data_IF_331545747347
#
_entry.id   IF_331545747347
#
_cell.length_a   1.000
_cell.length_b   1.000
_cell.length_c   1.000
_cell.angle_alpha   90.00
_cell.angle_beta   90.00
_cell.angle_gamma   90.00
#
_symmetry.space_group_name_H-M   'P 1'
#
loop_
_entity.id
_entity.type
_entity.pdbx_description
1 polymer ?
#
# COMPACT_ATOMS: atom_id res chain seq x y z
N UNK A 1 -26.96 14.10 -24.64
CA UNK A 1 -26.61 12.45 -24.72
C UNK A 1 -25.84 12.24 -23.39
N UNK A 2 -26.70 11.53 -22.72
CA UNK A 2 -26.36 10.69 -21.48
C UNK A 2 -25.75 9.49 -21.61
N UNK A 3 -24.13 9.25 -21.39
CA UNK A 3 -23.49 8.06 -21.26
C UNK A 3 -24.58 7.49 -20.75
N UNK A 4 -24.55 6.36 -21.64
CA UNK A 4 -25.14 5.01 -21.41
C UNK A 4 -23.75 3.78 -20.54
N UNK A 5 -22.83 4.02 -20.34
CA UNK A 5 -21.34 3.21 -19.48
C UNK A 5 -20.53 4.05 -19.22
N UNK A 6 -20.26 3.91 -17.94
CA UNK A 6 -18.70 4.34 -17.81
C UNK A 6 -18.19 3.73 -16.74
N UNK A 7 -16.63 3.84 -17.32
CA UNK A 7 -15.32 2.89 -16.82
C UNK A 7 -14.58 3.95 -15.58
N UNK A 8 -14.45 3.26 -14.39
CA UNK A 8 -13.80 3.85 -13.29
C UNK A 8 -12.79 2.92 -13.17
N UNK A 9 -11.22 3.78 -13.01
CA UNK A 9 -10.05 3.30 -12.15
C UNK A 9 -9.18 3.81 -11.26
N UNK A 10 -8.67 3.17 -10.59
CA UNK A 10 -7.78 3.67 -9.53
C UNK A 10 -7.09 2.71 -8.63
N UNK A 11 -6.39 3.36 -8.10
CA UNK A 11 -5.38 2.68 -6.85
C UNK A 11 -6.07 2.71 -5.56
N UNK A 12 -5.82 1.37 -4.68
CA UNK A 12 -6.45 0.98 -3.27
C UNK A 12 -5.29 1.35 -2.63
N UNK A 13 -4.79 1.94 -1.52
CA UNK A 13 -3.99 1.84 -0.65
C UNK A 13 -4.11 1.07 1.04
N UNK A 14 -3.18 0.15 1.52
CA UNK A 14 -3.58 -0.12 2.44
C UNK A 14 -2.25 -0.20 3.67
N UNK A 15 -2.33 -0.22 5.22
CA UNK A 15 -1.37 -0.46 6.04
C UNK A 15 -1.22 -2.25 6.37
N UNK A 16 -1.89 -2.77 6.18
CA UNK A 16 -2.78 -4.16 6.73
C UNK A 16 -2.21 -4.81 5.41
N UNK A 17 -1.82 -6.51 5.45
CA UNK A 17 -1.79 -7.33 4.41
C UNK A 17 -3.08 -8.32 4.86
N UNK A 18 -3.74 -8.29 5.79
CA UNK A 18 -4.88 -8.83 5.94
C UNK A 18 -5.89 -8.30 5.19
N UNK A 19 -5.95 -6.84 5.16
CA UNK A 19 -6.79 -5.38 4.67
C UNK A 19 -6.59 -5.88 3.60
N UNK A 20 -5.41 -5.70 3.08
CA UNK A 20 -4.67 -6.06 1.28
C UNK A 20 -5.90 -7.13 0.58
N UNK A 21 -5.50 -8.33 1.21
CA UNK A 21 -5.47 -9.47 0.84
C UNK A 21 -7.23 -9.59 0.98
N UNK A 22 -8.48 -8.79 1.82
CA UNK A 22 -9.80 -8.65 1.84
C UNK A 22 -10.46 -7.79 0.83
N UNK A 23 -9.73 -6.73 0.64
CA UNK A 23 -9.93 -5.44 -0.27
C UNK A 23 -10.58 -6.15 -1.60
N UNK A 24 -10.40 -6.82 -2.24
CA UNK A 24 -11.17 -6.89 -3.64
C UNK A 24 -12.72 -7.37 -3.37
N UNK A 25 -12.76 -8.23 -2.39
CA UNK A 25 -14.40 -8.63 -1.86
C UNK A 25 -15.00 -7.67 -1.30
N UNK A 26 -14.30 -6.81 -0.60
CA UNK A 26 -15.04 -5.84 -0.59
C UNK A 26 -15.53 -5.01 -1.12
N UNK A 27 -14.26 -4.36 -1.91
CA UNK A 27 -14.55 -3.35 -3.04
C UNK A 27 -15.89 -3.51 -4.13
N UNK A 28 -15.81 -4.75 -4.63
CA UNK A 28 -16.47 -5.66 -5.43
C UNK A 28 -18.15 -5.84 -4.97
N UNK A 29 -18.59 -5.87 -3.77
CA UNK A 29 -19.77 -5.57 -2.47
C UNK A 29 -19.46 -4.16 -2.79
N UNK A 30 -18.85 -3.22 -2.01
CA UNK A 30 -19.75 -1.66 -2.41
C UNK A 30 -20.19 -1.55 -4.01
N UNK A 31 -19.42 -1.98 -4.66
CA UNK A 31 -19.54 -1.36 -6.01
C UNK A 31 -20.38 -2.12 -6.36
N UNK A 32 -20.99 -3.51 -6.57
CA UNK A 32 -22.48 -3.58 -6.96
C UNK A 32 -23.77 -2.81 -5.70
N UNK A 33 -23.43 -2.64 -4.53
CA UNK A 33 -24.40 -2.47 -3.76
C UNK A 33 -24.54 -1.20 -4.19
N UNK A 34 -23.76 -0.55 -4.61
CA UNK A 34 -23.82 1.25 -4.71
C UNK A 34 -24.58 1.37 -6.12
N UNK A 35 -24.16 0.83 -6.75
CA UNK A 35 -25.04 0.80 -8.30
C UNK A 35 -26.38 0.44 -8.13
N UNK A 36 -26.57 -0.57 -7.43
CA UNK A 36 -28.13 -1.35 -7.61
C UNK A 36 -28.65 -0.23 -6.64
N UNK A 37 -28.19 0.88 -5.71
CA UNK A 37 -29.15 1.47 -4.38
C UNK A 37 -29.15 2.85 -5.78
N UNK A 38 -28.32 2.98 -6.62
CA UNK A 38 -29.16 4.17 -7.84
C UNK A 38 -29.47 3.84 -8.87
N UNK A 39 -29.86 2.34 -8.57
CA UNK A 39 -30.99 2.29 -10.42
C UNK A 39 -29.67 1.75 -11.26
N UNK A 40 -28.45 1.07 -11.26
CA UNK A 40 -27.60 0.90 -11.85
C UNK A 40 -27.29 -0.33 -11.76
N UNK A 41 -26.34 -1.17 -12.84
CA UNK A 41 -25.46 -2.30 -12.60
C UNK A 41 -24.17 -1.74 -12.70
N UNK A 42 -23.32 -2.69 -11.98
CA UNK A 42 -22.03 -2.52 -12.10
C UNK A 42 -21.13 -3.73 -11.67
N UNK A 43 -19.97 -3.81 -12.11
CA UNK A 43 -18.80 -4.98 -11.88
C UNK A 43 -17.66 -4.17 -11.37
N UNK A 44 -16.81 -5.42 -10.47
CA UNK A 44 -14.94 -5.18 -10.43
C UNK A 44 -15.23 -6.28 -11.29
N UNK A 45 -14.05 -5.27 -12.08
CA UNK A 45 -13.64 -6.47 -13.96
C UNK A 45 -11.94 -6.71 -13.39
N UNK A 46 -11.15 -5.71 -12.96
CA UNK A 46 -9.81 -6.55 -12.79
C UNK A 46 -9.15 -5.56 -11.08
N UNK A 47 -8.61 -6.40 -10.47
CA UNK A 47 -8.14 -6.10 -9.49
C UNK A 47 -7.02 -7.01 -9.09
N UNK A 48 -5.51 -5.91 -9.17
CA UNK A 48 -4.31 -6.62 -8.86
C UNK A 48 -3.89 -6.02 -8.03
N UNK A 49 -3.28 -7.07 -6.87
CA UNK A 49 -2.70 -6.74 -5.73
C UNK A 49 -0.83 -6.54 -6.50
N UNK A 50 -0.46 -5.28 -5.90
CA UNK A 50 0.74 -4.92 -6.58
C UNK A 50 1.69 -5.45 -5.56
N UNK A 51 1.73 -4.59 -4.55
CA UNK A 51 2.99 -4.65 -3.53
C UNK A 51 2.35 -4.68 -2.20
N UNK A 52 3.14 -5.00 -1.20
CA UNK A 52 2.54 -5.48 0.40
C UNK A 52 3.37 -3.87 0.68
N UNK A 53 2.65 -3.90 2.25
CA UNK A 53 3.48 -3.01 3.11
C UNK A 53 4.96 -3.28 3.18
N UNK A 54 5.77 -2.22 3.33
CA UNK A 54 7.14 -1.70 3.67
C UNK A 54 6.76 -2.20 5.30
N UNK A 55 7.92 -3.14 5.75
CA UNK A 55 8.37 -3.49 6.96
C UNK A 55 9.22 -4.09 7.27
N UNK A 56 10.34 -3.09 7.70
CA UNK A 56 11.69 -3.06 7.94
C UNK A 56 11.66 -3.83 9.12
N UNK A 57 12.60 -4.62 9.14
CA UNK A 57 13.44 -5.45 10.06
C UNK A 57 14.08 -4.60 11.22
N UNK A 58 13.96 -4.66 12.31
CA UNK A 58 14.11 -3.76 13.31
C UNK A 58 15.88 -3.97 13.53
N UNK A 59 16.29 -5.27 13.95
CA UNK A 59 18.29 -4.94 13.80
C UNK A 59 18.46 -4.54 12.36
N UNK A 60 18.07 -4.54 11.22
CA UNK A 60 18.79 -4.14 10.22
C UNK A 60 18.60 -2.17 10.37
N UNK A 61 17.24 -1.90 10.59
CA UNK A 61 17.33 -0.73 11.03
C UNK A 61 17.83 0.39 11.67
N UNK A 62 18.14 -0.58 12.72
CA UNK A 62 19.15 -0.28 13.87
C UNK A 62 20.44 -0.08 13.43
N UNK A 63 21.12 -0.71 12.66
CA UNK A 63 22.70 -0.78 11.96
C UNK A 63 22.41 0.45 10.90
N UNK A 64 21.49 0.43 10.28
CA UNK A 64 21.41 2.09 9.50
C UNK A 64 21.03 2.79 10.43
N UNK A 65 20.34 3.32 11.32
CA UNK A 65 20.73 4.13 12.13
C UNK A 65 21.50 4.41 13.01
N UNK A 66 22.46 3.92 13.41
CA UNK A 66 23.91 3.74 13.41
C UNK A 66 24.76 4.02 12.80
N UNK A 67 24.74 3.65 11.39
CA UNK A 67 25.73 4.15 10.19
C UNK A 67 25.13 5.87 9.60
N UNK A 68 24.06 5.77 10.20
CA UNK A 68 24.07 7.53 10.05
C UNK A 68 24.18 8.40 10.38
N UNK A 69 23.85 7.90 12.40
CA UNK A 69 25.01 8.81 13.24
C UNK A 69 26.57 8.80 13.34
N UNK A 70 27.32 7.77 12.49
CA UNK A 70 28.25 7.72 12.42
C UNK A 70 28.58 8.70 11.59
N UNK A 71 28.02 8.91 10.11
CA UNK A 71 28.17 9.70 9.42
C UNK A 71 28.07 10.96 9.56
N UNK A 72 27.15 11.21 9.77
CA UNK A 72 26.48 13.10 9.89
C UNK A 72 25.70 13.30 11.42
N UNK A 73 26.02 12.52 12.10
CA UNK A 73 25.44 12.77 13.47
C UNK A 73 24.48 12.73 14.08
N UNK A 74 24.31 13.27 15.49
CA UNK A 74 22.92 12.61 15.81
C UNK A 74 21.11 13.65 15.03
N UNK A 75 21.89 14.71 14.85
CA UNK A 75 21.26 15.41 13.87
C UNK A 75 21.07 15.37 12.62
N UNK A 76 21.47 14.47 11.78
CA UNK A 76 21.34 13.13 10.45
C UNK A 76 20.05 12.41 10.84
N UNK A 77 19.73 12.45 11.68
CA UNK A 77 18.25 11.68 12.37
C UNK A 77 17.24 12.57 12.45
N UNK A 78 15.89 11.77 11.07
CA UNK A 78 14.75 12.25 10.65
C UNK A 78 13.43 11.37 12.07
N UNK A 79 12.45 11.97 12.19
CA UNK A 79 11.25 11.23 12.74
C UNK A 79 10.56 11.48 10.74
N UNK A 80 10.14 10.08 10.47
CA UNK A 80 9.32 9.73 8.83
C UNK A 80 8.24 9.40 9.41
N UNK A 81 7.16 9.79 9.57
CA UNK A 81 5.55 9.38 9.49
C UNK A 81 5.71 8.39 8.54
N UNK A 82 4.61 7.27 8.74
CA UNK A 82 4.67 5.80 7.51
C UNK A 82 3.86 6.59 6.76
N UNK A 83 3.53 6.24 5.23
CA UNK A 83 2.75 6.97 4.40
C UNK A 83 2.02 5.56 3.68
N UNK A 84 1.29 5.84 3.00
CA UNK A 84 0.42 4.88 1.87
C UNK A 84 0.98 4.62 0.46
N UNK A 85 2.59 5.38 0.27
CA UNK A 85 3.30 5.38 -0.63
C UNK A 85 3.55 3.80 -1.10
N UNK A 86 3.23 3.30 -2.49
CA UNK A 86 3.57 2.20 -2.83
C UNK A 86 5.63 1.71 -3.20
N UNK A 87 5.99 0.51 -2.81
CA UNK A 87 7.28 1.26 -2.73
C UNK A 87 7.42 -0.82 -2.84
N UNK A 88 8.74 -1.00 -3.73
CA UNK A 88 8.65 -2.06 -4.82
C UNK A 88 9.20 -3.24 -3.96
N UNK A 89 10.24 -2.52 -2.88
CA UNK A 89 10.90 -2.69 -1.93
C UNK A 89 10.27 -3.95 -1.07
N UNK A 90 9.14 -3.73 -0.50
CA UNK A 90 8.30 -5.01 -0.02
C UNK A 90 8.29 -5.93 -0.22
N UNK A 91 8.38 -6.23 -1.70
CA UNK A 91 8.68 -7.73 -2.26
C UNK A 91 10.41 -8.35 -1.71
N UNK A 92 11.41 -7.63 -1.71
CA UNK A 92 12.46 -8.02 -0.60
C UNK A 92 12.07 -8.22 0.89
N UNK A 93 11.79 -7.28 1.31
CA UNK A 93 11.62 -7.51 2.81
C UNK A 93 11.01 -8.96 2.70
N UNK A 94 10.21 -8.98 1.97
CA UNK A 94 9.25 -10.13 2.42
C UNK A 94 9.96 -11.96 2.57
N UNK A 95 11.68 -11.64 1.61
CA UNK A 95 12.60 -12.49 1.21
C UNK A 95 13.65 -12.39 2.04
N UNK A 96 13.69 -11.72 2.77
CA UNK A 96 15.78 -11.09 3.37
C UNK A 96 15.07 -10.25 4.61
N UNK A 97 15.85 -10.02 5.80
CA UNK A 97 15.77 -9.11 6.57
C UNK A 97 16.47 -8.09 6.45
N UNK A 98 16.49 -7.06 6.02
CA UNK A 98 16.78 -5.48 5.47
C UNK A 98 15.75 -4.10 6.08
N UNK A 99 15.91 -3.32 5.48
CA UNK A 99 15.74 -2.35 5.96
C UNK A 99 15.70 -1.42 4.38
N UNK A 100 14.69 -0.31 4.43
CA UNK A 100 14.88 0.60 3.52
C UNK A 100 15.03 1.62 4.07
N UNK A 101 16.09 2.39 3.78
CA UNK A 101 16.12 3.64 4.32
C UNK A 101 15.36 4.94 3.37
N UNK A 102 14.13 4.37 3.60
CA UNK A 102 12.78 6.16 3.76
C UNK A 102 13.58 7.37 4.37
#
# INVERSE_FOLDING_TARGET
VIAGTAYLAGTVRTYGDSTHEEMPELMRRIVEHTAAALGAEAELTDYTIANYKVENDAASSERCRQAVIKCLGPAGQGHYRGTLSGEDFSEYLRRVRACSPL
#
